data_IF_442038453450
#
_entry.id   IF_442038453450
#
_cell.length_a   1.000
_cell.length_b   1.000
_cell.length_c   1.000
_cell.angle_alpha   90.00
_cell.angle_beta   90.00
_cell.angle_gamma   90.00
#
_symmetry.space_group_name_H-M   'P 1'
#
loop_
_entity.id
_entity.type
_entity.pdbx_description
1 polymer ?
#
# COMPACT_ATOMS: atom_id res chain seq x y z
N UNK A 1 -52.81 -39.26 -3.14
CA UNK A 1 -54.25 -38.36 -3.30
C UNK A 1 -54.40 -37.34 -2.41
N UNK A 2 -54.74 -35.75 -3.08
CA UNK A 2 -55.34 -35.24 -2.22
C UNK A 2 -55.38 -35.09 -0.87
N UNK A 3 -54.77 -33.59 -0.33
CA UNK A 3 -54.37 -32.90 0.84
C UNK A 3 -55.27 -32.24 1.29
N UNK A 4 -56.12 -32.56 2.53
CA UNK A 4 -57.09 -31.76 2.93
C UNK A 4 -56.91 -29.97 3.07
N UNK A 5 -57.69 -28.73 2.73
CA UNK A 5 -58.66 -28.36 2.92
C UNK A 5 -58.18 -27.51 4.29
N UNK A 6 -58.47 -26.48 4.54
CA UNK A 6 -59.64 -25.86 5.28
C UNK A 6 -59.64 -23.99 4.43
N UNK A 7 -60.46 -23.51 4.11
CA UNK A 7 -61.57 -23.07 4.18
C UNK A 7 -61.51 -20.97 4.92
N UNK A 8 -61.99 -20.34 4.16
CA UNK A 8 -61.96 -19.08 4.87
C UNK A 8 -63.49 -18.63 4.01
N UNK A 9 -64.42 -18.32 4.56
CA UNK A 9 -65.62 -17.45 4.16
C UNK A 9 -65.23 -16.15 3.68
N UNK A 10 -66.00 -16.10 2.91
CA UNK A 10 -65.83 -14.60 2.48
C UNK A 10 -67.41 -13.88 2.51
N UNK A 11 -67.54 -12.70 3.21
CA UNK A 11 -68.37 -11.69 3.38
C UNK A 11 -67.54 -10.32 3.44
N UNK A 12 -68.55 -9.14 3.06
CA UNK A 12 -69.25 -8.82 2.23
C UNK A 12 -67.95 -7.67 1.29
N UNK A 13 -68.91 -7.43 0.14
CA UNK A 13 -68.28 -5.36 -0.12
C UNK A 13 -69.40 -4.51 -0.20
N UNK A 14 -69.10 -3.14 0.22
CA UNK A 14 -69.07 -2.29 -0.38
C UNK A 14 -68.52 -0.16 -0.10
N UNK A 15 -68.65 -0.46 -1.12
CA UNK A 15 -69.17 0.85 -2.12
C UNK A 15 -67.81 1.97 -2.07
N UNK A 16 -67.47 2.25 -2.83
CA UNK A 16 -66.97 3.43 -3.74
C UNK A 16 -67.34 4.68 -3.46
N UNK A 17 -67.12 5.89 -2.73
CA UNK A 17 -67.77 7.06 -3.35
C UNK A 17 -66.42 8.15 -3.43
N UNK A 18 -66.59 8.53 -4.97
CA UNK A 18 -65.55 9.52 -5.52
C UNK A 18 -65.87 10.55 -4.80
N UNK A 19 -64.82 11.56 -4.09
CA UNK A 19 -64.83 12.82 -3.77
C UNK A 19 -63.59 13.10 -4.38
N UNK A 20 -63.86 14.46 -6.04
CA UNK A 20 -62.57 14.68 -6.25
C UNK A 20 -62.21 16.33 -5.53
N UNK A 21 -60.91 16.92 -5.77
CA UNK A 21 -60.60 18.11 -5.03
C UNK A 21 -59.36 18.04 -4.02
N UNK A 22 -58.36 18.24 -4.33
CA UNK A 22 -57.57 18.74 -4.81
C UNK A 22 -56.47 19.25 -4.83
N UNK A 23 -55.25 19.97 -5.62
CA UNK A 23 -53.88 20.43 -5.39
C UNK A 23 -52.81 19.19 -5.12
N UNK A 24 -51.97 19.49 -6.25
CA UNK A 24 -50.73 18.50 -6.43
C UNK A 24 -49.75 18.74 -5.24
N UNK A 25 -48.89 17.35 -4.64
CA UNK A 25 -47.63 17.49 -4.06
C UNK A 25 -46.86 16.06 -4.92
N UNK A 26 -45.65 16.44 -5.50
CA UNK A 26 -45.09 15.23 -6.17
C UNK A 26 -43.99 14.99 -5.38
N UNK A 27 -44.41 12.86 -5.14
CA UNK A 27 -43.62 12.10 -4.67
C UNK A 27 -41.96 12.41 -4.75
N UNK A 28 -41.43 12.69 -4.23
CA UNK A 28 -39.89 12.52 -4.80
C UNK A 28 -39.44 12.05 -3.28
N UNK A 29 -39.54 10.88 -3.01
CA UNK A 29 -38.39 10.07 -1.65
C UNK A 29 -37.42 9.32 -3.03
N UNK A 30 -36.71 10.05 -3.44
CA UNK A 30 -35.32 9.64 -4.04
C UNK A 30 -34.52 9.58 -3.13
N UNK A 31 -34.56 7.88 -2.20
CA UNK A 31 -33.42 7.61 -2.07
C UNK A 31 -32.02 7.09 -2.51
N UNK A 32 -30.90 8.21 -1.57
CA UNK A 32 -30.04 7.84 -1.90
C UNK A 32 -29.32 6.58 -1.60
N UNK A 33 -29.50 5.30 -2.76
CA UNK A 33 -28.59 4.52 -2.85
C UNK A 33 -27.09 4.45 -3.13
N UNK A 34 -26.30 5.52 -2.37
CA UNK A 34 -25.05 5.17 -2.71
C UNK A 34 -24.48 3.74 -1.98
N UNK A 35 -24.22 3.41 -3.10
CA UNK A 35 -24.04 1.92 -2.41
C UNK A 35 -22.10 1.86 -2.09
N UNK A 36 -21.50 2.18 -1.31
CA UNK A 36 -20.48 2.05 -0.73
C UNK A 36 -19.66 0.78 -1.27
N UNK A 37 -18.97 1.67 -2.11
CA UNK A 37 -17.73 0.60 -2.46
C UNK A 37 -17.39 -0.49 -1.67
N UNK A 38 -17.44 -1.59 -1.96
CA UNK A 38 -17.00 -2.24 -0.62
C UNK A 38 -15.70 -2.42 -0.22
N UNK A 39 -15.17 -1.36 0.40
CA UNK A 39 -14.21 -1.39 0.83
C UNK A 39 -12.95 -2.32 0.62
N UNK A 40 -12.53 -2.95 -0.32
CA UNK A 40 -11.28 -3.58 -0.07
C UNK A 40 -10.21 -3.42 0.56
N UNK A 41 -9.68 -3.39 1.70
CA UNK A 41 -9.13 -3.75 2.66
C UNK A 41 -8.22 -4.62 2.12
N UNK A 42 -6.91 -4.51 1.50
CA UNK A 42 -5.71 -4.73 1.04
C UNK A 42 -5.58 -6.30 1.73
N UNK A 43 -5.56 -7.45 1.17
CA UNK A 43 -5.10 -8.44 2.02
C UNK A 43 -3.68 -7.95 2.62
N UNK A 44 -3.19 -7.80 3.54
CA UNK A 44 -1.93 -7.93 4.46
C UNK A 44 -0.71 -8.76 4.06
N UNK A 45 -1.77 -10.03 4.12
CA UNK A 45 -0.79 -11.39 3.80
C UNK A 45 0.07 -11.14 2.41
N UNK A 46 -0.69 -11.34 1.50
CA UNK A 46 -0.87 -11.13 -0.13
C UNK A 46 0.16 -9.78 -0.19
N UNK A 47 0.21 -8.97 0.30
CA UNK A 47 1.10 -7.70 0.34
C UNK A 47 2.65 -8.04 0.92
N UNK A 48 2.41 -8.84 2.14
CA UNK A 48 3.85 -9.24 2.47
C UNK A 48 4.44 -10.35 2.06
N UNK A 49 3.97 -10.95 1.26
CA UNK A 49 4.45 -11.95 -0.05
C UNK A 49 4.62 -11.45 -1.12
N UNK A 50 4.07 -10.51 -1.60
CA UNK A 50 4.86 -9.68 -2.63
C UNK A 50 5.90 -8.88 -2.61
N UNK A 51 5.60 -8.06 -1.51
CA UNK A 51 6.90 -7.76 -0.90
C UNK A 51 8.33 -7.84 -0.49
N UNK A 52 7.98 -9.50 -0.52
CA UNK A 52 9.22 -9.86 -0.19
C UNK A 52 9.73 -10.72 -1.51
N UNK A 53 9.03 -10.92 -2.55
CA UNK A 53 9.19 -11.53 -4.09
C UNK A 53 10.66 -10.67 -4.79
N UNK A 54 10.89 -11.48 -5.26
CA UNK A 54 12.75 -10.64 -5.80
C UNK A 54 12.40 -9.50 -6.67
N UNK A 55 10.88 -9.43 -7.45
CA UNK A 55 10.39 -8.62 -7.97
C UNK A 55 8.71 -8.60 -8.32
N UNK A 56 8.48 -7.78 -7.26
CA UNK A 56 7.10 -7.58 -6.97
C UNK A 56 6.30 -6.94 -8.21
N UNK A 57 7.55 -5.85 -9.15
CA UNK A 57 6.77 -4.92 -9.96
C UNK A 57 6.85 -5.90 -11.57
N UNK A 58 7.44 -7.14 -11.58
CA UNK A 58 7.48 -8.34 -12.62
C UNK A 58 6.32 -8.81 -12.46
N UNK A 59 5.35 -9.12 -11.07
CA UNK A 59 4.84 -10.07 -10.99
C UNK A 59 3.05 -9.39 -11.09
N UNK A 60 2.06 -10.18 -11.82
CA UNK A 60 1.11 -9.09 -12.45
C UNK A 60 -0.01 -9.16 -10.97
N UNK A 61 -0.02 -10.01 -9.97
CA UNK A 61 -1.14 -9.84 -9.04
C UNK A 61 -0.16 -9.14 -7.88
N UNK A 62 0.82 -9.05 -7.83
CA UNK A 62 1.26 -8.20 -6.89
C UNK A 62 1.78 -6.41 -7.24
N UNK A 63 1.32 -5.82 -8.73
CA UNK A 63 1.11 -4.60 -9.03
C UNK A 63 0.03 -4.29 -8.19
N UNK A 64 -0.98 -4.40 -8.13
CA UNK A 64 -2.24 -3.72 -8.12
C UNK A 64 -2.16 -3.39 -5.98
N UNK A 65 -1.86 -4.77 -5.32
CA UNK A 65 -2.26 -4.78 -4.44
C UNK A 65 -1.21 -3.46 -3.87
N UNK A 66 0.15 -3.66 -4.04
CA UNK A 66 1.17 -3.00 -3.46
C UNK A 66 1.04 -1.58 -3.76
N UNK A 67 0.53 -1.46 -5.29
CA UNK A 67 0.65 -0.09 -5.45
C UNK A 67 -0.56 0.50 -5.04
N UNK A 68 -2.19 -0.11 -4.66
CA UNK A 68 -2.61 0.28 -3.14
C UNK A 68 -2.14 0.72 -1.81
N UNK A 69 -1.61 -0.30 -1.43
CA UNK A 69 -0.57 0.14 -0.16
C UNK A 69 0.27 1.06 0.17
N UNK A 70 0.88 1.39 -1.39
CA UNK A 70 1.42 2.82 -0.93
C UNK A 70 0.68 4.27 -1.32
N UNK A 71 -0.16 3.85 -2.21
CA UNK A 71 -1.38 5.00 -1.84
C UNK A 71 -2.05 5.32 -1.01
N UNK A 72 -2.58 3.95 0.20
CA UNK A 72 -2.59 3.94 1.77
C UNK A 72 -2.00 4.49 2.64
N UNK A 73 -0.69 4.61 2.49
CA UNK A 73 0.35 5.00 3.41
C UNK A 73 0.35 6.43 2.54
N UNK A 74 0.20 7.05 1.58
CA UNK A 74 0.53 8.40 1.06
C UNK A 74 -0.44 9.18 2.14
N UNK A 75 -1.83 8.02 2.67
CA UNK A 75 -3.19 9.00 2.88
C UNK A 75 -2.60 8.91 4.55
N UNK A 76 -1.50 8.47 5.00
CA UNK A 76 -1.49 8.11 6.38
C UNK A 76 -2.00 6.75 7.09
N UNK A 77 -2.30 6.10 6.23
CA UNK A 77 -2.90 4.53 6.61
C UNK A 77 -1.82 4.04 6.86
N UNK A 78 -1.73 2.89 8.32
CA UNK A 78 -1.04 2.24 8.55
C UNK A 78 -0.53 0.83 7.64
N UNK A 79 0.25 0.37 7.65
CA UNK A 79 0.71 -0.98 6.82
C UNK A 79 0.21 -2.23 7.30
N UNK A 80 -1.10 -2.71 6.36
CA UNK A 80 -1.51 -4.30 6.18
C UNK A 80 -0.78 -4.89 7.47
N UNK A 81 -1.45 -5.58 8.49
CA UNK A 81 -1.14 -6.76 8.83
C UNK A 81 -1.67 -8.43 8.52
N UNK A 82 -0.77 -9.00 8.51
CA UNK A 82 -1.17 -10.84 7.81
C UNK A 82 -0.87 -11.45 9.47
N UNK A 83 -2.12 -11.95 9.58
CA UNK A 83 -2.51 -13.08 10.51
C UNK A 83 -1.72 -14.59 10.08
N UNK A 84 -1.82 -14.84 8.75
CA UNK A 84 -1.63 -16.16 8.04
C UNK A 84 0.38 -15.99 8.52
N UNK A 85 0.69 -15.00 8.47
CA UNK A 85 2.21 -14.99 7.96
C UNK A 85 2.96 -15.97 9.05
N UNK A 86 2.77 -16.78 10.27
CA UNK A 86 3.53 -16.51 11.07
C UNK A 86 4.57 -15.97 11.77
N UNK A 87 5.38 -16.98 13.38
CA UNK A 87 5.91 -16.08 13.69
C UNK A 87 7.05 -15.63 13.49
N UNK A 88 8.01 -14.39 13.23
CA UNK A 88 9.24 -13.50 13.07
C UNK A 88 8.88 -12.93 11.43
N UNK A 89 7.29 -13.57 11.13
CA UNK A 89 7.36 -12.25 9.46
C UNK A 89 6.69 -11.41 9.45
N UNK A 90 6.77 -10.29 8.93
CA UNK A 90 6.30 -8.76 9.32
C UNK A 90 6.62 -8.12 8.11
N UNK A 91 5.69 -7.37 8.16
CA UNK A 91 6.34 -5.75 7.05
C UNK A 91 5.73 -4.65 8.04
N UNK A 92 6.68 -3.73 8.01
CA UNK A 92 6.23 -2.08 8.30
C UNK A 92 6.78 -1.18 7.71
N UNK A 93 6.22 0.27 8.08
CA UNK A 93 6.26 1.10 7.55
C UNK A 93 7.26 2.34 8.08
N UNK A 94 8.03 3.22 7.80
CA UNK A 94 8.71 4.16 8.25
C UNK A 94 8.42 5.27 7.34
N UNK A 95 8.50 6.29 7.61
CA UNK A 95 8.97 7.62 6.28
C UNK A 95 10.19 7.84 6.08
N UNK A 96 10.69 7.85 4.88
CA UNK A 96 12.23 8.25 4.64
C UNK A 96 12.62 9.68 4.79
N UNK A 97 13.49 9.76 5.55
CA UNK A 97 14.53 10.83 6.09
C UNK A 97 15.85 10.60 5.65
N UNK A 98 16.63 11.75 5.07
CA UNK A 98 17.88 11.61 5.03
C UNK A 98 18.81 12.27 5.89
N UNK A 99 19.94 11.62 6.54
CA UNK A 99 20.73 10.59 5.83
C UNK A 99 20.48 9.30 6.77
N UNK A 100 19.59 9.11 7.76
CA UNK A 100 19.18 8.06 7.96
C UNK A 100 18.58 6.84 7.82
N UNK A 101 17.51 7.57 6.98
CA UNK A 101 16.04 6.42 6.50
C UNK A 101 16.38 6.77 4.84
N UNK A 102 17.22 7.12 4.60
CA UNK A 102 17.29 7.04 3.46
C UNK A 102 19.08 6.43 2.58
N UNK A 103 18.98 5.61 1.24
CA UNK A 103 19.94 5.16 1.02
C UNK A 103 20.93 6.15 0.69
N UNK A 104 22.12 6.26 0.31
CA UNK A 104 23.29 7.30 0.31
C UNK A 104 22.97 7.79 -0.92
N UNK A 105 22.74 6.71 -2.33
CA UNK A 105 22.47 7.15 -3.75
C UNK A 105 21.58 8.00 -3.75
N UNK A 106 20.45 8.23 -3.14
CA UNK A 106 19.30 8.51 -3.23
C UNK A 106 19.05 10.24 -2.32
N UNK A 107 19.96 10.08 -1.61
CA UNK A 107 20.13 11.03 -1.15
C UNK A 107 20.38 13.03 -1.86
N UNK A 108 19.95 14.03 -1.48
CA UNK A 108 20.14 15.05 -2.43
C UNK A 108 20.78 16.61 -1.27
N UNK A 109 22.08 16.94 -1.33
CA UNK A 109 22.07 18.16 -0.52
C UNK A 109 21.13 19.66 -1.01
N UNK A 110 20.82 20.08 0.47
CA UNK A 110 20.05 21.42 -0.32
C UNK A 110 20.88 22.41 0.70
N UNK A 111 21.23 23.50 -0.24
CA UNK A 111 22.18 24.77 0.46
C UNK A 111 21.35 25.42 0.71
N UNK A 112 21.09 25.87 2.02
CA UNK A 112 20.69 26.91 2.96
C UNK A 112 21.58 28.12 2.89
N UNK A 113 20.72 29.20 3.62
CA UNK A 113 21.74 30.59 4.04
C UNK A 113 23.29 30.31 4.47
N UNK A 114 23.33 29.16 5.68
CA UNK A 114 24.20 28.82 6.63
C UNK A 114 24.60 27.50 6.68
N UNK A 115 23.94 26.66 6.42
CA UNK A 115 23.38 24.99 6.49
C UNK A 115 23.42 24.53 5.44
N UNK A 116 23.63 23.07 5.87
CA UNK A 116 23.34 22.18 4.19
C UNK A 116 22.43 21.36 5.29
N UNK A 117 21.11 21.24 4.86
CA UNK A 117 19.75 20.15 4.54
C UNK A 117 20.25 18.82 3.74
N UNK A 118 19.52 17.72 4.27
CA UNK A 118 19.82 16.50 3.37
C UNK A 118 18.33 16.19 3.31
N UNK A 119 17.91 16.05 1.78
CA UNK A 119 16.56 15.25 1.46
C UNK A 119 16.61 14.14 0.93
N UNK A 120 15.80 13.10 0.86
CA UNK A 120 15.63 11.94 -0.12
C UNK A 120 14.61 11.69 -1.34
N UNK A 121 14.97 11.13 -2.10
CA UNK A 121 13.67 10.95 -3.33
C UNK A 121 12.69 9.96 -3.29
N UNK A 122 12.61 9.81 -2.18
CA UNK A 122 11.57 8.62 -1.27
C UNK A 122 11.20 9.24 -0.40
N UNK A 123 9.77 9.20 -0.26
CA UNK A 123 8.60 9.87 0.74
C UNK A 123 8.60 8.33 1.55
N UNK A 124 8.68 7.41 2.14
CA UNK A 124 8.80 6.17 2.62
C UNK A 124 9.33 4.93 2.09
N UNK A 125 9.41 4.12 3.19
CA UNK A 125 10.19 2.64 3.09
C UNK A 125 8.79 2.08 3.83
N UNK A 126 8.96 0.93 3.06
CA UNK A 126 8.28 -0.57 3.83
C UNK A 126 9.40 -1.67 4.19
N UNK A 127 9.84 -1.99 5.15
CA UNK A 127 10.61 -3.12 5.30
C UNK A 127 9.90 -4.21 5.73
N UNK A 128 10.33 -5.57 5.17
CA UNK A 128 9.83 -6.82 5.57
C UNK A 128 10.63 -7.44 6.29
N UNK A 129 10.03 -8.15 7.05
CA UNK A 129 11.33 -9.63 7.98
C UNK A 129 10.80 -10.86 7.67
N UNK A 130 11.32 -11.69 7.45
CA UNK A 130 10.99 -13.23 7.25
C UNK A 130 12.29 -13.99 8.53
N UNK A 131 11.36 -14.66 9.04
CA UNK A 131 11.85 -15.65 10.26
C UNK A 131 12.51 -14.57 11.01
N UNK A 132 12.26 -13.36 11.58
CA UNK A 132 12.71 -12.29 12.76
C UNK A 132 13.78 -11.50 11.89
N UNK A 133 14.44 -11.91 10.52
CA UNK A 133 15.50 -11.35 9.95
C UNK A 133 15.11 -10.54 9.11
N UNK A 134 15.68 -9.38 9.03
CA UNK A 134 15.88 -8.28 7.74
C UNK A 134 15.53 -9.07 6.24
N UNK A 135 14.93 -9.00 5.27
CA UNK A 135 14.81 -9.83 3.94
C UNK A 135 14.81 -8.45 2.82
N UNK A 136 13.80 -7.57 2.92
CA UNK A 136 13.66 -6.78 1.86
C UNK A 136 13.19 -5.23 2.76
N UNK A 137 13.59 -4.15 1.83
CA UNK A 137 13.36 -2.47 2.51
C UNK A 137 12.83 -2.13 0.64
N UNK A 138 11.79 -1.77 0.54
CA UNK A 138 11.00 -0.73 -0.72
C UNK A 138 11.08 0.49 -0.40
N UNK A 139 12.01 1.11 -0.53
CA UNK A 139 11.84 2.65 -0.78
C UNK A 139 10.73 3.12 -2.03
N UNK A 140 9.50 4.03 -1.23
CA UNK A 140 8.68 4.88 -2.53
C UNK A 140 8.43 5.80 -2.59
N UNK A 141 7.66 6.78 -3.30
CA UNK A 141 7.34 7.71 -3.61
C UNK A 141 6.02 8.44 -3.89
N UNK A 142 5.55 9.46 -3.54
CA UNK A 142 3.97 9.54 -3.69
C UNK A 142 4.00 9.17 -5.77
N UNK A 143 5.09 10.16 -6.11
CA UNK A 143 5.21 10.00 -7.64
C UNK A 143 5.27 8.46 -7.75
N UNK A 144 5.15 7.54 -7.64
CA UNK A 144 5.18 6.43 -7.54
C UNK A 144 6.51 5.24 -8.00
N UNK A 145 7.41 6.23 -8.08
CA UNK A 145 8.80 5.50 -7.94
C UNK A 145 9.01 4.76 -6.78
N UNK A 146 9.27 3.34 -6.94
CA UNK A 146 9.84 2.19 -6.31
C UNK A 146 11.59 1.70 -6.31
N UNK A 147 12.07 1.52 -5.41
CA UNK A 147 13.02 0.73 -5.86
C UNK A 147 13.78 -0.62 -4.15
N UNK A 148 14.02 -1.73 -4.72
CA UNK A 148 13.87 -2.41 -3.64
C UNK A 148 15.32 -2.82 -2.69
N UNK A 149 15.73 -2.48 -1.93
CA UNK A 149 16.81 -3.19 -1.53
C UNK A 149 16.70 -4.76 -1.11
N UNK A 150 17.47 -5.88 -0.98
CA UNK A 150 17.30 -7.59 -0.72
C UNK A 150 18.41 -7.31 0.30
N UNK A 151 18.11 -8.15 1.84
CA UNK A 151 19.30 -8.47 2.71
C UNK A 151 20.55 -9.59 1.60
N UNK A 152 21.74 -9.50 2.24
CA UNK A 152 22.84 -10.86 1.94
C UNK A 152 21.95 -11.91 1.82
N UNK A 153 21.01 -11.53 2.87
CA UNK A 153 20.65 -13.72 3.32
C UNK A 153 19.06 -13.76 2.59
N UNK A 154 18.66 -12.55 1.68
CA UNK A 154 17.42 -13.05 0.79
C UNK A 154 18.36 -13.38 -0.66
N UNK A 155 19.32 -12.14 -0.78
CA UNK A 155 19.80 -12.65 -2.31
C UNK A 155 20.44 -14.08 -2.16
N UNK A 156 21.40 -14.43 -1.31
CA UNK A 156 21.46 -15.60 -1.28
C UNK A 156 20.55 -16.95 -1.31
N UNK A 157 19.21 -16.76 -0.98
CA UNK A 157 18.10 -17.46 -0.95
C UNK A 157 17.00 -17.74 -2.31
N UNK A 158 17.02 -16.34 -2.94
CA UNK A 158 16.20 -15.90 -4.06
C UNK A 158 17.35 -16.64 -5.32
N UNK A 159 18.98 -16.18 -5.40
CA UNK A 159 19.88 -16.17 -6.59
C UNK A 159 19.26 -15.55 -7.59
N UNK A 160 18.36 -14.66 -8.00
CA UNK A 160 17.65 -14.08 -8.45
C UNK A 160 16.80 -12.70 -7.81
N UNK A 161 16.85 -11.22 -8.06
CA UNK A 161 16.11 -10.55 -7.83
C UNK A 161 16.43 -9.02 -8.81
N UNK A 162 15.47 -8.03 -8.74
CA UNK A 162 15.80 -6.75 -9.68
C UNK A 162 17.15 -5.97 -8.84
N UNK A 163 18.00 -5.65 -9.48
CA UNK A 163 19.14 -5.55 -8.98
C UNK A 163 19.40 -4.19 -8.99
N UNK A 164 18.50 -3.04 -9.80
CA UNK A 164 18.33 -1.60 -9.88
C UNK A 164 18.57 -0.86 -8.49
N UNK A 165 18.10 -1.67 -7.79
CA UNK A 165 18.91 -0.88 -6.00
C UNK A 165 20.96 -0.72 -6.14
N UNK A 166 21.40 -2.14 -6.14
CA UNK A 166 22.50 -2.36 -6.51
C UNK A 166 22.93 -1.62 -7.25
N UNK A 167 22.49 -1.69 -8.64
CA UNK A 167 23.09 -1.32 -9.75
C UNK A 167 23.69 0.57 -9.47
N UNK A 168 22.29 1.10 -9.06
CA UNK A 168 22.43 2.51 -8.22
C UNK A 168 23.02 3.23 -7.37
N UNK A 169 23.69 1.81 -6.22
CA UNK A 169 24.36 2.13 -5.28
C UNK A 169 25.75 1.95 -5.93
N UNK A 170 25.90 1.09 -6.99
CA UNK A 170 27.68 0.89 -7.53
C UNK A 170 27.94 1.89 -8.41
N UNK A 171 26.80 2.89 -9.33
CA UNK A 171 27.04 3.79 -10.12
C UNK A 171 27.61 5.02 -9.06
N UNK A 172 26.44 5.13 -7.90
CA UNK A 172 26.91 6.85 -7.16
C UNK A 172 28.02 6.34 -6.07
N UNK A 173 28.45 4.94 -6.06
CA UNK A 173 29.55 4.70 -5.17
C UNK A 173 31.17 4.77 -5.88
N UNK A 174 31.02 5.02 -7.22
CA UNK A 174 31.96 4.95 -8.78
C UNK A 174 32.00 6.19 -8.55
N UNK A 175 30.79 7.18 -8.60
CA UNK A 175 31.23 8.78 -8.22
C UNK A 175 31.47 9.14 -7.21
N UNK A 176 31.59 8.45 -5.94
CA UNK A 176 32.30 9.31 -5.08
C UNK A 176 33.72 9.96 -4.87
N UNK A 177 33.92 11.15 -4.27
CA UNK A 177 35.37 11.32 -4.38
C UNK A 177 36.13 10.80 -3.57
N UNK A 178 37.36 10.11 -3.95
CA UNK A 178 38.52 9.48 -3.12
C UNK A 178 38.17 9.85 -1.92
N UNK A 179 38.12 8.69 -0.57
CA UNK A 179 38.40 9.08 0.87
C UNK A 179 39.30 10.44 1.02
N UNK A 180 39.33 11.78 1.62
CA UNK A 180 40.56 12.37 1.81
C UNK A 180 41.34 11.79 2.50
N UNK A 181 42.72 11.84 2.20
CA UNK A 181 43.36 10.98 2.63
C UNK A 181 44.07 11.47 4.22
N UNK A 182 44.05 10.98 5.14
CA UNK A 182 43.92 11.82 6.59
C UNK A 182 45.35 12.30 5.92
N UNK A 183 45.54 13.55 6.54
CA UNK A 183 46.58 14.19 6.33
C UNK A 183 47.60 13.79 7.10
N UNK A 184 48.97 13.13 6.45
CA UNK A 184 49.51 12.23 7.49
C UNK A 184 50.84 12.75 7.75
N UNK A 185 50.87 14.85 6.98
CA UNK A 185 52.12 15.31 7.69
C UNK A 185 51.67 16.79 7.93
N UNK A 186 50.19 17.39 7.87
CA UNK A 186 49.66 18.20 8.73
C UNK A 186 49.37 17.97 10.13
#
# INVERSE_FOLDING_TARGET
MSVQANVIKAQAGAKRRLRRHGTAAPALAAALMMAAAPARAVDGCLVLLCLAAPDWSAIAQCVPPVTQVLRDLARGRPFPTCAMSGAGNSGSHQWASAPGNCPPQYTYAMELENDVAYGCDYTGVVSIQIDGAPWSRTWWSIGGRTVTDFSPAAKARMGSWNTKFDDDFAAWAASQPPAAQPCAIC
#
